data_IF_796888946968
#
_entry.id   IF_796888946968
#
_cell.length_a   1.000
_cell.length_b   1.000
_cell.length_c   1.000
_cell.angle_alpha   90.00
_cell.angle_beta   90.00
_cell.angle_gamma   90.00
#
_symmetry.space_group_name_H-M   'P 1'
#
loop_
_entity.id
_entity.type
_entity.pdbx_description
1 polymer ?
#
# COMPACT_ATOMS: atom_id res chain seq x y z
N UNK A 1 33.86 -11.46 -43.41
CA UNK A 1 32.51 -10.94 -43.00
C UNK A 1 31.59 -11.79 -41.84
N UNK A 2 31.72 -12.76 -41.72
CA UNK A 2 30.45 -13.65 -41.19
C UNK A 2 30.90 -12.97 -39.35
N UNK A 3 31.90 -13.15 -39.06
CA UNK A 3 32.88 -12.93 -37.66
C UNK A 3 32.18 -11.74 -37.12
N UNK A 4 32.63 -11.06 -37.84
CA UNK A 4 32.50 -9.45 -37.49
C UNK A 4 31.09 -9.54 -36.75
N UNK A 5 29.95 -9.63 -38.10
CA UNK A 5 28.60 -9.82 -37.56
C UNK A 5 28.31 -10.86 -36.10
N UNK A 6 28.83 -11.39 -35.95
CA UNK A 6 28.80 -12.45 -34.85
C UNK A 6 29.18 -11.95 -33.66
N UNK A 7 30.43 -11.38 -33.55
CA UNK A 7 30.85 -10.43 -32.59
C UNK A 7 30.16 -8.95 -32.05
N UNK A 8 29.13 -8.69 -33.01
CA UNK A 8 28.30 -7.43 -33.05
C UNK A 8 27.14 -8.31 -32.21
N UNK A 9 26.83 -8.98 -32.60
CA UNK A 9 25.78 -9.83 -32.48
C UNK A 9 25.59 -10.44 -31.20
N UNK A 10 27.02 -10.67 -30.73
CA UNK A 10 26.95 -11.29 -28.98
C UNK A 10 26.95 -10.00 -28.30
N UNK A 11 27.67 -9.51 -28.66
CA UNK A 11 27.83 -7.86 -27.61
C UNK A 11 26.37 -7.30 -27.64
N UNK A 12 25.45 -7.19 -28.03
CA UNK A 12 24.26 -7.28 -28.28
C UNK A 12 23.24 -7.77 -27.13
N UNK A 13 23.24 -9.24 -27.46
CA UNK A 13 22.71 -10.32 -26.80
C UNK A 13 22.81 -9.96 -25.74
N UNK A 14 24.27 -10.08 -24.95
CA UNK A 14 24.65 -10.26 -23.80
C UNK A 14 24.20 -9.71 -22.75
N UNK A 15 24.06 -8.21 -22.77
CA UNK A 15 23.30 -7.31 -21.50
C UNK A 15 21.79 -7.56 -21.77
N UNK A 16 21.03 -8.10 -23.06
CA UNK A 16 19.66 -8.42 -22.83
C UNK A 16 19.37 -9.82 -21.80
N UNK A 17 20.28 -10.58 -22.06
CA UNK A 17 20.12 -11.83 -21.52
C UNK A 17 20.42 -12.33 -19.75
N UNK A 18 21.38 -10.67 -19.64
CA UNK A 18 21.95 -10.25 -18.75
C UNK A 18 20.57 -9.39 -17.53
N UNK A 19 19.67 -9.03 -18.55
CA UNK A 19 18.87 -8.48 -17.59
C UNK A 19 17.65 -9.09 -17.43
N UNK A 20 17.10 -9.85 -18.98
CA UNK A 20 16.10 -10.96 -17.99
C UNK A 20 16.71 -11.57 -17.24
N UNK A 21 17.93 -12.85 -16.80
CA UNK A 21 18.46 -13.63 -16.18
C UNK A 21 17.96 -13.30 -14.29
N UNK A 22 18.38 -11.35 -14.89
CA UNK A 22 18.55 -10.77 -13.47
C UNK A 22 16.78 -10.67 -12.63
N UNK A 23 15.93 -10.54 -13.85
CA UNK A 23 14.74 -10.58 -13.37
C UNK A 23 14.10 -11.46 -13.50
N UNK A 24 14.13 -12.80 -14.25
CA UNK A 24 13.65 -14.17 -13.56
C UNK A 24 14.43 -14.48 -12.25
N UNK A 25 15.46 -13.98 -11.55
CA UNK A 25 16.03 -14.71 -10.44
C UNK A 25 14.82 -13.71 -9.56
N UNK A 26 14.40 -12.20 -9.91
CA UNK A 26 13.87 -11.24 -9.04
C UNK A 26 12.47 -12.01 -8.53
N UNK A 27 12.04 -13.07 -9.82
CA UNK A 27 10.82 -13.30 -9.75
C UNK A 27 10.85 -14.93 -9.10
N UNK A 28 11.96 -15.71 -9.21
CA UNK A 28 11.34 -16.72 -8.17
C UNK A 28 11.71 -16.39 -6.68
N UNK A 29 12.67 -15.72 -6.62
CA UNK A 29 12.92 -15.49 -5.13
C UNK A 29 11.74 -14.73 -4.55
N UNK A 30 10.74 -13.59 -5.13
CA UNK A 30 9.17 -13.37 -5.06
C UNK A 30 8.61 -14.56 -4.86
N UNK A 31 8.31 -15.26 -5.42
CA UNK A 31 7.62 -16.96 -5.60
C UNK A 31 7.60 -17.42 -4.35
N UNK A 32 9.12 -17.09 -3.91
CA UNK A 32 9.68 -18.69 -2.76
C UNK A 32 9.65 -18.04 -1.49
N UNK A 33 9.27 -16.45 -1.69
CA UNK A 33 9.18 -16.22 -0.36
C UNK A 33 7.64 -16.29 -0.11
N UNK A 34 6.57 -15.94 -1.01
CA UNK A 34 5.60 -16.35 -1.02
C UNK A 34 4.80 -17.46 -0.77
N UNK A 35 5.48 -18.57 -1.33
CA UNK A 35 5.40 -19.98 -0.93
C UNK A 35 5.95 -20.33 0.29
N UNK A 36 7.18 -19.29 0.95
CA UNK A 36 7.53 -20.35 2.45
C UNK A 36 6.34 -19.62 3.62
N UNK A 37 5.67 -18.43 3.20
CA UNK A 37 4.63 -18.23 4.11
C UNK A 37 3.63 -18.69 3.59
N UNK A 38 3.44 -19.47 2.79
CA UNK A 38 2.25 -20.23 2.61
C UNK A 38 2.13 -21.54 2.97
N UNK A 39 3.61 -22.08 2.90
CA UNK A 39 3.50 -23.26 3.90
C UNK A 39 3.55 -23.08 5.55
N UNK A 40 3.79 -21.79 5.58
CA UNK A 40 4.05 -21.88 7.43
C UNK A 40 2.39 -21.52 7.50
N UNK A 41 1.89 -20.77 6.61
CA UNK A 41 0.43 -20.87 7.23
C UNK A 41 -0.86 -21.74 6.78
N UNK A 42 -0.29 -23.04 6.54
CA UNK A 42 -1.08 -24.39 6.52
C UNK A 42 -1.38 -24.90 7.64
N UNK A 43 -1.23 -24.40 9.30
CA UNK A 43 -1.92 -24.51 10.29
C UNK A 43 -2.34 -23.59 11.01
N UNK A 44 -2.46 -22.17 10.91
CA UNK A 44 -3.00 -21.29 11.93
C UNK A 44 -3.85 -20.05 10.72
N UNK A 45 -4.61 -19.32 11.91
CA UNK A 45 -5.35 -17.61 11.16
C UNK A 45 -4.38 -16.82 10.66
N UNK A 46 -3.36 -17.34 10.45
CA UNK A 46 -1.93 -15.90 10.09
C UNK A 46 -2.29 -15.49 8.63
N UNK A 47 -3.67 -15.66 7.78
CA UNK A 47 -4.07 -15.34 6.46
C UNK A 47 -3.79 -13.70 6.22
N UNK A 48 -4.71 -13.17 7.46
CA UNK A 48 -4.71 -11.92 7.08
C UNK A 48 -3.72 -11.24 7.73
N UNK A 49 -3.26 -11.15 8.77
CA UNK A 49 -1.68 -10.61 9.19
C UNK A 49 -0.62 -10.68 8.34
N UNK A 50 -0.41 -11.60 7.40
CA UNK A 50 0.16 -12.03 6.10
C UNK A 50 0.46 -11.15 5.23
N UNK A 51 -1.07 -10.84 4.83
CA UNK A 51 -1.21 -9.67 3.84
C UNK A 51 -0.96 -8.49 4.04
N UNK A 52 -1.31 -8.13 5.24
CA UNK A 52 -0.63 -6.52 5.60
C UNK A 52 0.61 -6.36 6.09
N UNK A 53 1.40 -7.64 6.12
CA UNK A 53 2.89 -7.83 6.26
C UNK A 53 3.68 -7.24 4.82
N UNK A 54 2.94 -7.84 3.89
CA UNK A 54 3.31 -8.09 2.56
C UNK A 54 2.90 -6.23 1.91
N UNK A 55 1.61 -6.02 2.14
CA UNK A 55 1.60 -4.90 1.85
C UNK A 55 2.20 -3.52 2.52
N UNK A 56 2.71 -4.03 3.41
CA UNK A 56 3.55 -2.91 4.09
C UNK A 56 5.30 -2.62 3.38
N UNK A 57 5.59 -4.02 2.86
CA UNK A 57 7.08 -4.32 1.74
C UNK A 57 6.17 -3.81 0.42
N UNK A 58 5.64 -3.99 0.14
CA UNK A 58 4.96 -3.10 -1.37
C UNK A 58 5.33 -1.49 -1.03
N UNK A 59 4.54 -1.02 0.17
CA UNK A 59 4.47 0.35 0.57
C UNK A 59 6.13 1.21 0.87
N UNK A 60 6.54 0.30 1.65
CA UNK A 60 8.15 0.65 1.93
C UNK A 60 8.82 0.51 0.40
N UNK A 61 8.98 -0.28 -0.79
CA UNK A 61 9.29 -0.15 -2.03
C UNK A 61 8.37 0.63 -2.96
N UNK A 62 7.58 1.79 -2.41
CA UNK A 62 6.85 2.42 -3.35
C UNK A 62 5.91 2.15 -4.67
N UNK A 63 5.84 0.19 -4.28
CA UNK A 63 4.76 -0.26 -5.61
C UNK A 63 3.47 -0.08 -4.95
N UNK A 64 3.09 1.06 -5.19
CA UNK A 64 1.93 1.40 -4.88
C UNK A 64 0.53 0.83 -5.66
N UNK A 65 0.55 0.54 -7.01
CA UNK A 65 -0.31 -0.78 -7.65
C UNK A 65 0.00 -1.71 -7.85
N UNK A 66 0.89 -2.44 -7.42
CA UNK A 66 1.18 -3.74 -7.06
C UNK A 66 0.68 -4.17 -5.70
N UNK A 67 0.84 -3.32 -4.50
CA UNK A 67 0.31 -3.50 -3.50
C UNK A 67 -1.21 -3.49 -3.25
N UNK A 68 -2.07 -2.75 -3.76
CA UNK A 68 -3.44 -2.75 -4.45
C UNK A 68 -4.17 -3.84 -5.06
N UNK A 69 -3.23 -4.24 -6.26
CA UNK A 69 -3.18 -5.72 -6.79
C UNK A 69 -3.30 -6.68 -6.01
N UNK A 70 -2.32 -6.71 -5.31
CA UNK A 70 -2.26 -7.76 -4.38
C UNK A 70 -2.93 -8.10 -3.40
N UNK A 71 -3.65 -7.59 -2.72
CA UNK A 71 -4.86 -7.03 -1.58
C UNK A 71 -6.52 -7.49 -2.21
N UNK A 72 -6.28 -6.76 -3.51
CA UNK A 72 -7.63 -7.14 -4.22
C UNK A 72 -8.00 -8.36 -4.24
N UNK A 73 -6.62 -9.11 -5.04
CA UNK A 73 -6.66 -10.34 -5.25
C UNK A 73 -7.13 -11.65 -4.40
N UNK A 74 -6.75 -10.96 -3.15
CA UNK A 74 -6.87 -11.74 -2.24
C UNK A 74 -7.60 -11.32 -1.01
N UNK A 75 -8.28 -10.08 -1.30
CA UNK A 75 -9.51 -9.93 -0.88
C UNK A 75 -10.72 -10.74 -0.23
N UNK A 76 -11.18 -11.52 0.63
CA UNK A 76 -12.60 -12.58 0.72
C UNK A 76 -13.43 -11.63 1.79
N UNK A 77 -14.56 -12.62 1.97
CA UNK A 77 -15.78 -12.12 2.44
C UNK A 77 -15.34 -11.91 3.89
N UNK A 78 -13.86 -12.14 4.47
CA UNK A 78 -13.81 -12.38 6.04
C UNK A 78 -12.79 -11.00 6.06
N UNK A 79 -11.66 -11.08 4.67
CA UNK A 79 -11.19 -9.68 5.13
C UNK A 79 -11.84 -8.48 4.96
N UNK A 80 -12.66 -8.43 4.13
CA UNK A 80 -13.68 -6.98 3.96
C UNK A 80 -14.12 -6.52 5.32
N UNK A 81 -14.18 -7.10 6.43
CA UNK A 81 -14.31 -6.16 7.91
C UNK A 81 -12.98 -6.09 8.70
N UNK A 82 -12.28 -5.72 8.12
CA UNK A 82 -11.02 -5.01 8.33
C UNK A 82 -10.68 -3.67 8.24
N UNK A 83 -10.87 -3.24 8.62
CA UNK A 83 -10.49 -1.33 8.24
C UNK A 83 -9.17 -1.53 7.58
N UNK A 84 -8.01 -2.18 8.01
CA UNK A 84 -6.97 -2.42 8.04
C UNK A 84 -6.69 -2.07 6.23
N UNK A 85 -6.76 -3.24 5.71
CA UNK A 85 -6.60 -3.05 4.35
C UNK A 85 -7.35 -1.95 3.33
N UNK A 86 -8.61 -1.72 3.73
CA UNK A 86 -8.58 -0.46 3.17
C UNK A 86 -8.10 1.03 3.37
N UNK A 87 -7.44 0.95 4.54
CA UNK A 87 -6.80 2.05 4.92
C UNK A 87 -5.10 1.88 3.89
N UNK A 88 -4.84 0.42 3.82
CA UNK A 88 -3.45 0.04 3.30
C UNK A 88 -3.75 0.67 2.07
N UNK A 89 -4.61 0.16 1.09
CA UNK A 89 -5.29 0.32 -0.06
C UNK A 89 -5.53 1.80 -0.74
N UNK A 90 -6.52 2.69 0.11
CA UNK A 90 -6.19 4.46 0.32
C UNK A 90 -4.85 4.61 0.52
N UNK A 91 -3.91 4.08 1.19
CA UNK A 91 -2.59 4.86 1.47
C UNK A 91 -1.53 4.74 0.17
N UNK A 92 -1.92 3.36 -0.57
CA UNK A 92 -1.31 3.45 -1.69
C UNK A 92 -1.91 4.38 -3.13
N UNK A 93 -3.26 4.41 -2.97
CA UNK A 93 -3.76 5.78 -3.67
C UNK A 93 -3.64 7.23 -3.33
N UNK A 94 -3.19 7.79 -2.41
CA UNK A 94 -2.84 8.63 -1.58
C UNK A 94 -1.47 9.30 -2.05
N UNK A 95 -0.71 8.18 -1.52
CA UNK A 95 0.83 8.25 -2.50
C UNK A 95 0.65 8.15 -3.97
N UNK A 96 0.12 7.73 -4.72
CA UNK A 96 -0.12 7.77 -6.48
C UNK A 96 -1.04 8.79 -7.14
N UNK A 97 -1.24 9.73 -5.97
CA UNK A 97 -1.75 11.26 -6.22
C UNK A 97 -3.39 11.06 -6.56
N UNK A 98 -3.87 10.24 -6.40
CA UNK A 98 -5.00 9.31 -6.80
C UNK A 98 -6.48 9.49 -5.48
N UNK A 99 -6.46 11.21 -5.09
CA UNK A 99 -7.08 11.54 -3.95
C UNK A 99 -8.13 11.27 -3.48
N UNK A 100 -9.19 11.26 -4.87
CA UNK A 100 -10.67 10.87 -4.73
C UNK A 100 -10.73 9.40 -4.34
N UNK A 101 -9.90 8.67 -5.25
CA UNK A 101 -10.03 7.25 -4.59
C UNK A 101 -9.36 6.98 -3.54
N UNK A 102 -8.36 7.28 -3.04
CA UNK A 102 -7.79 7.41 -1.65
C UNK A 102 -8.88 7.38 -0.62
N UNK A 103 -9.76 9.01 -0.65
CA UNK A 103 -10.76 9.18 0.24
C UNK A 103 -12.06 8.06 0.19
N UNK A 104 -12.24 7.56 -1.06
CA UNK A 104 -13.04 6.59 -1.07
C UNK A 104 -12.97 5.08 -0.05
N UNK A 105 -11.34 4.65 -0.39
CA UNK A 105 -11.18 3.86 0.27
C UNK A 105 -10.90 4.09 1.70
N UNK A 106 -10.60 5.52 2.31
CA UNK A 106 -10.14 5.40 3.71
C UNK A 106 -12.06 5.76 4.69
N UNK A 107 -13.45 6.37 3.71
CA UNK A 107 -14.36 5.99 4.00
C UNK A 107 -14.47 4.48 4.43
N UNK A 108 -14.49 3.79 3.63
CA UNK A 108 -14.81 2.40 3.67
C UNK A 108 -13.83 1.73 4.97
N UNK A 109 -12.95 1.94 5.19
CA UNK A 109 -12.66 1.99 6.39
C UNK A 109 -13.19 2.10 7.64
N UNK A 110 -13.51 4.07 7.80
CA UNK A 110 -14.28 4.58 8.69
C UNK A 110 -15.47 3.90 8.90
N UNK A 111 -16.14 3.13 8.00
CA UNK A 111 -17.41 2.54 7.77
C UNK A 111 -17.35 1.62 8.55
N UNK A 112 -16.55 0.99 8.67
CA UNK A 112 -16.29 -0.37 9.45
C UNK A 112 -15.79 -0.02 10.95
N UNK A 113 -14.93 0.89 10.84
CA UNK A 113 -14.51 1.25 11.99
C UNK A 113 -14.50 2.66 12.35
N UNK A 114 -15.47 3.56 12.60
CA UNK A 114 -15.84 5.00 12.93
C UNK A 114 -14.72 5.36 13.99
N UNK A 115 -14.16 4.88 14.52
CA UNK A 115 -12.79 5.24 15.21
C UNK A 115 -11.47 4.89 15.08
N UNK A 116 -10.88 4.12 14.04
CA UNK A 116 -9.92 4.16 13.43
C UNK A 116 -9.42 5.64 13.04
N UNK A 117 -8.76 5.56 13.91
CA UNK A 117 -7.43 6.90 14.27
C UNK A 117 -6.47 6.91 12.79
N UNK A 118 -6.26 5.88 12.38
CA UNK A 118 -5.04 5.88 11.38
C UNK A 118 -5.59 6.33 10.11
N UNK A 119 -7.02 5.63 9.56
CA UNK A 119 -7.45 6.07 8.68
C UNK A 119 -8.47 7.83 8.81
N UNK A 120 -8.81 8.02 9.86
CA UNK A 120 -9.14 9.37 9.85
C UNK A 120 -7.74 10.29 9.78
N UNK A 121 -7.63 10.36 10.65
CA UNK A 121 -6.09 10.87 10.03
C UNK A 121 -5.32 11.00 8.42
N UNK A 122 -5.35 9.88 8.00
CA UNK A 122 -4.72 10.09 6.76
C UNK A 122 -6.05 10.26 5.37
N UNK A 123 -7.45 10.02 5.62
CA UNK A 123 -8.76 11.18 5.08
C UNK A 123 -8.45 12.42 5.49
N UNK A 124 -7.99 13.06 6.89
CA UNK A 124 -7.84 14.74 6.94
C UNK A 124 -6.84 15.16 6.02
N UNK A 125 -5.53 14.22 6.09
CA UNK A 125 -4.46 14.68 5.26
C UNK A 125 -4.98 14.48 3.78
N UNK A 126 -5.62 13.88 3.37
CA UNK A 126 -6.45 13.69 1.74
C UNK A 126 -7.03 14.81 1.36
N UNK A 127 -7.80 15.28 2.35
CA UNK A 127 -8.78 16.56 2.14
C UNK A 127 -7.80 17.72 2.34
N UNK A 128 -7.16 17.72 2.90
CA UNK A 128 -5.37 19.13 2.94
C UNK A 128 -5.08 19.05 0.97
N UNK A 129 -4.73 17.62 0.98
CA UNK A 129 -4.28 17.60 -0.56
C UNK A 129 -5.48 17.97 -1.64
N UNK A 130 -6.80 18.04 -1.19
CA UNK A 130 -7.47 18.27 -2.22
C UNK A 130 -8.12 19.73 -1.87
N UNK A 131 -7.62 20.34 -0.88
CA UNK A 131 -7.62 22.01 -0.55
C UNK A 131 -8.60 22.42 0.43
N UNK A 132 -9.24 21.08 0.92
CA UNK A 132 -10.78 21.37 1.58
C UNK A 132 -10.15 21.01 3.16
N UNK A 133 -9.21 22.05 3.86
CA UNK A 133 -9.18 22.31 5.47
C UNK A 133 -9.95 22.42 6.27
N UNK A 134 -11.54 22.79 6.07
CA UNK A 134 -12.82 22.63 6.58
C UNK A 134 -12.95 21.35 7.21
N UNK A 135 -13.04 20.18 5.96
CA UNK A 135 -13.18 19.00 6.17
C UNK A 135 -12.02 18.11 7.09
N UNK A 136 -10.72 18.62 6.67
CA UNK A 136 -9.70 18.17 7.57
C UNK A 136 -9.88 18.52 8.78
N UNK A 137 -9.95 20.25 9.33
CA UNK A 137 -10.16 20.71 10.44
C UNK A 137 -11.04 19.43 11.27
N UNK A 138 -12.32 19.24 10.81
CA UNK A 138 -13.67 18.56 11.17
C UNK A 138 -13.21 16.99 11.95
N UNK A 139 -12.42 16.20 10.62
CA UNK A 139 -11.77 14.63 11.26
C UNK A 139 -10.86 14.81 12.12
N UNK A 140 -9.98 16.07 12.10
CA UNK A 140 -8.62 15.87 13.34
C UNK A 140 -9.45 16.13 15.19
N UNK A 141 -10.26 17.22 15.12
CA UNK A 141 -11.17 17.35 15.85
C UNK A 141 -12.61 15.79 16.28
N UNK A 142 -12.33 15.38 15.87
CA UNK A 142 -13.68 13.92 15.89
C UNK A 142 -12.02 13.20 15.99
N UNK A 143 -11.05 13.04 15.63
CA UNK A 143 -9.96 12.18 16.60
C UNK A 143 -9.37 12.80 18.17
N UNK A 144 -9.47 14.06 18.06
CA UNK A 144 -9.17 14.72 19.37
C UNK A 144 -10.93 14.18 20.52
N UNK A 145 -12.49 14.81 19.49
CA UNK A 145 -13.19 13.88 20.61
C UNK A 145 -13.10 12.84 21.66
N UNK A 146 -12.46 12.09 20.70
CA UNK A 146 -12.35 10.20 21.49
C UNK A 146 -11.14 10.14 22.36
N UNK A 147 -9.78 10.72 21.48
CA UNK A 147 -8.81 10.49 21.58
C UNK A 147 -7.78 11.73 22.12
N UNK A 148 -7.87 12.96 23.38
CA UNK A 148 -7.50 14.30 23.72
C UNK A 148 -6.47 14.56 23.51
N UNK A 149 -5.67 13.62 23.57
CA UNK A 149 -4.05 13.75 23.71
C UNK A 149 -3.30 12.94 22.25
N UNK A 150 -3.78 12.71 21.14
CA UNK A 150 -3.53 12.69 20.14
C UNK A 150 -2.33 13.66 19.61
N UNK A 151 -1.26 13.30 19.70
CA UNK A 151 -0.33 13.97 18.87
C UNK A 151 -0.26 14.75 17.81
N UNK A 152 -0.82 13.75 16.77
CA UNK A 152 -0.48 14.09 15.46
C UNK A 152 -1.77 14.70 15.28
N UNK A 153 -3.15 14.52 15.64
CA UNK A 153 -4.12 15.52 15.52
C UNK A 153 -4.31 17.26 15.81
N UNK A 154 -3.46 16.92 17.07
CA UNK A 154 -3.11 18.32 18.23
C UNK A 154 -1.91 19.07 16.76
N UNK A 155 -0.68 18.68 16.34
CA UNK A 155 0.09 18.93 15.47
C UNK A 155 -0.51 19.40 14.32
N UNK A 156 -1.54 18.63 13.80
CA UNK A 156 -2.08 19.01 12.19
C UNK A 156 -2.92 20.04 12.04
N UNK A 157 -3.89 19.95 13.12
CA UNK A 157 -5.05 21.15 13.67
C UNK A 157 -4.03 22.81 13.41
N UNK A 158 -2.78 22.80 14.36
CA UNK A 158 -1.93 24.13 14.15
C UNK A 158 -1.70 24.40 12.97
N UNK A 159 -1.40 23.21 11.99
CA UNK A 159 -0.53 23.61 10.73
C UNK A 159 -1.45 23.77 9.70
N UNK A 160 -3.07 23.81 9.68
CA UNK A 160 -3.88 24.19 8.72
C UNK A 160 -4.39 25.54 9.08
N UNK A 161 -4.22 26.18 9.95
CA UNK A 161 -4.46 27.34 10.41
C UNK A 161 -3.42 28.14 10.06
#
# INVERSE_FOLDING_TARGET
MPRIYLTILILFLFPICFIITMQLIKLIMRENIINSYQYQSQGEDFSHEYILVIAQIYIEKKMWFSCISMIESKLDASMQFDPKYYNCIGFCYYNAKKYGLAKDYYNNAISINPYYTLALSNLAKTYINMGDKEKSKSLYNRILKYNPDNLIAKKSLREIN
#
